data_IF_470630236930
#
_entry.id   IF_470630236930
#
_cell.length_a   1.000
_cell.length_b   1.000
_cell.length_c   1.000
_cell.angle_alpha   90.00
_cell.angle_beta   90.00
_cell.angle_gamma   90.00
#
_symmetry.space_group_name_H-M   'P 1'
#
loop_
_entity.id
_entity.type
_entity.pdbx_description
1 polymer ?
#
# COMPACT_ATOMS: atom_id res chain seq x y z
N UNK A 1 -8.05 -17.79 0.47
CA UNK A 1 -8.38 -16.29 1.06
C UNK A 1 -8.46 -15.44 0.42
N UNK A 2 -9.56 -14.66 0.47
CA UNK A 2 -10.23 -13.24 -0.03
C UNK A 2 -9.30 -12.20 -0.01
N UNK A 3 -9.20 -11.37 -1.02
CA UNK A 3 -9.03 -9.90 -0.80
C UNK A 3 -9.66 -9.03 0.26
N UNK A 4 -10.86 -9.49 0.53
CA UNK A 4 -11.60 -9.10 1.87
C UNK A 4 -10.49 -9.57 3.29
N UNK A 5 -10.36 -10.74 3.01
CA UNK A 5 -9.15 -11.35 4.30
C UNK A 5 -8.22 -10.58 4.56
N UNK A 6 -7.59 -10.00 3.51
CA UNK A 6 -6.36 -8.96 3.12
C UNK A 6 -6.41 -7.96 4.18
N UNK A 7 -7.54 -7.30 3.64
CA UNK A 7 -7.47 -5.82 4.22
C UNK A 7 -7.06 -5.62 5.53
N UNK A 8 -6.98 -6.54 7.05
CA UNK A 8 -6.70 -6.07 8.14
C UNK A 8 -5.09 -5.95 7.73
N UNK A 9 -4.35 -7.17 6.89
CA UNK A 9 -2.83 -6.79 6.87
C UNK A 9 -2.79 -5.84 5.76
N UNK A 10 -3.19 -4.96 4.86
CA UNK A 10 -2.56 -4.20 4.22
C UNK A 10 -3.03 -2.97 5.00
N UNK A 11 -3.86 -2.91 6.00
CA UNK A 11 -3.65 -1.75 6.60
C UNK A 11 -2.83 -1.71 7.71
N UNK A 12 -2.51 -2.72 8.70
CA UNK A 12 -1.54 -3.09 9.19
C UNK A 12 -0.28 -2.70 8.92
N UNK A 13 -0.22 -3.08 7.36
CA UNK A 13 1.25 -3.04 6.93
C UNK A 13 1.95 -2.25 6.35
N UNK A 14 0.74 -1.23 5.97
CA UNK A 14 0.95 0.14 5.37
C UNK A 14 -0.04 1.23 6.06
N UNK A 15 0.14 1.60 6.92
CA UNK A 15 -1.01 2.33 7.52
C UNK A 15 -1.46 3.73 7.44
N UNK A 16 -2.78 4.73 7.44
CA UNK A 16 -2.96 5.66 7.11
C UNK A 16 -2.46 6.22 8.88
N UNK A 17 -2.37 8.01 8.36
CA UNK A 17 -1.66 8.65 9.88
C UNK A 17 -3.08 8.40 10.71
N UNK A 18 -4.58 8.60 10.34
CA UNK A 18 -5.59 8.45 11.42
C UNK A 18 -6.35 7.86 10.29
N UNK A 19 -7.41 7.22 10.77
CA UNK A 19 -8.98 6.70 10.22
C UNK A 19 -10.40 7.38 10.36
N UNK A 20 -11.10 7.83 9.78
CA UNK A 20 -12.53 9.02 10.71
C UNK A 20 -13.57 8.03 9.81
N UNK A 21 -14.66 7.76 10.37
CA UNK A 21 -15.62 6.73 10.65
C UNK A 21 -16.91 8.10 9.73
N UNK A 22 -17.24 7.64 8.33
CA UNK A 22 -18.18 8.62 7.86
C UNK A 22 -19.12 7.41 7.26
N UNK A 23 -20.13 7.36 7.72
CA UNK A 23 -21.09 6.45 7.49
C UNK A 23 -20.60 5.26 7.25
N UNK A 24 -20.88 4.27 5.60
CA UNK A 24 -20.25 3.28 5.29
C UNK A 24 -18.60 3.34 4.93
N UNK A 25 -18.52 4.37 4.83
CA UNK A 25 -17.08 4.83 4.70
C UNK A 25 -16.01 5.05 5.73
N UNK A 26 -14.68 4.44 5.60
CA UNK A 26 -13.78 4.37 6.26
C UNK A 26 -12.79 5.56 5.35
N UNK A 27 -12.58 6.94 5.95
CA UNK A 27 -11.70 7.99 4.83
C UNK A 27 -10.16 7.88 5.61
N UNK A 28 -9.10 7.33 5.27
CA UNK A 28 -7.79 7.43 5.82
C UNK A 28 -7.11 8.82 5.53
N UNK A 29 -6.29 9.03 6.40
CA UNK A 29 -5.40 10.69 6.64
C UNK A 29 -3.89 10.31 6.08
N UNK A 30 -4.29 10.14 4.83
CA UNK A 30 -2.81 9.98 4.30
C UNK A 30 -1.36 10.56 4.29
N UNK A 31 -1.86 12.12 4.45
CA UNK A 31 -0.55 12.78 5.06
C UNK A 31 0.90 12.19 3.86
N UNK A 32 0.98 12.29 2.54
CA UNK A 32 1.46 12.17 1.18
C UNK A 32 1.89 10.67 1.12
N UNK A 33 1.43 10.38 2.11
CA UNK A 33 1.56 8.26 2.18
C UNK A 33 1.41 7.68 0.99
N UNK A 34 0.48 8.22 0.01
CA UNK A 34 -0.04 7.71 -1.71
C UNK A 34 -1.66 7.44 -1.24
N UNK A 35 -1.78 7.02 -2.40
CA UNK A 35 -3.21 7.04 -2.94
C UNK A 35 -3.92 5.47 -1.80
N UNK A 36 -3.49 4.67 -1.38
CA UNK A 36 -4.01 3.81 -0.75
C UNK A 36 -4.20 4.05 0.53
N UNK A 37 -3.48 4.69 1.53
CA UNK A 37 -3.73 5.29 2.31
C UNK A 37 -4.53 6.56 2.59
N UNK A 38 -4.84 7.36 1.50
CA UNK A 38 -6.23 8.50 1.05
C UNK A 38 -7.24 8.05 0.13
N UNK A 39 -7.29 6.99 0.34
CA UNK A 39 -8.52 6.27 -0.45
C UNK A 39 -9.61 6.17 0.20
N UNK A 40 -11.09 6.80 0.53
CA UNK A 40 -11.65 6.00 0.55
C UNK A 40 -12.53 4.59 0.87
N UNK A 41 -12.61 4.00 1.76
CA UNK A 41 -13.17 2.75 1.38
C UNK A 41 -14.43 1.92 2.43
N UNK A 42 -15.35 1.41 1.82
CA UNK A 42 -16.45 0.75 2.31
C UNK A 42 -15.46 -0.04 3.80
N UNK A 43 -16.33 -0.01 4.89
CA UNK A 43 -15.83 -0.17 5.93
C UNK A 43 -16.25 -1.59 6.69
N UNK A 44 -17.16 -1.90 5.63
CA UNK A 44 -17.36 -3.29 5.75
C UNK A 44 -16.85 -3.79 4.25
N UNK A 45 -15.66 -4.67 4.88
CA UNK A 45 -14.90 -5.03 3.00
C UNK A 45 -16.15 -5.91 1.96
N UNK A 46 -17.50 -6.38 3.11
CA UNK A 46 -18.00 -7.07 1.98
C UNK A 46 -19.21 -6.57 1.79
N UNK A 47 -19.41 -5.16 2.08
CA UNK A 47 -20.25 -4.31 1.42
C UNK A 47 -19.96 -4.21 0.05
N UNK A 48 -21.19 -4.13 -0.62
CA UNK A 48 -21.23 -3.62 -2.60
C UNK A 48 -21.52 -2.61 -2.62
N UNK A 49 -22.23 -1.69 -2.11
CA UNK A 49 -22.29 -0.44 -2.45
C UNK A 49 -22.96 0.50 -1.61
N UNK A 50 -23.16 2.01 -2.02
CA UNK A 50 -23.18 2.87 -1.03
C UNK A 50 -24.49 4.02 -1.97
N UNK A 51 -25.36 4.39 -1.13
CA UNK A 51 -26.00 5.87 -2.06
C UNK A 51 -25.28 7.07 -1.99
N UNK A 52 -26.11 7.64 -3.33
CA UNK A 52 -25.53 8.47 -3.47
C UNK A 52 -25.35 9.86 -2.32
N UNK A 53 -26.20 9.86 -1.55
CA UNK A 53 -25.80 10.99 -0.06
C UNK A 53 -24.66 10.69 0.41
N UNK A 54 -24.26 8.40 0.93
CA UNK A 54 -22.90 8.86 1.82
C UNK A 54 -22.08 8.72 0.75
N UNK A 55 -22.42 8.53 -0.74
CA UNK A 55 -20.76 8.68 -1.65
C UNK A 55 -20.88 10.60 -1.50
N UNK A 56 -21.80 11.33 -1.32
CA UNK A 56 -21.26 13.18 -1.52
C UNK A 56 -20.57 13.22 0.13
N UNK A 57 -21.00 12.79 0.91
CA UNK A 57 -20.54 12.74 2.48
C UNK A 57 -19.08 12.26 2.70
N UNK A 58 -18.61 11.28 1.72
CA UNK A 58 -17.13 10.62 1.87
C UNK A 58 -16.43 11.57 0.74
N UNK A 59 -16.92 12.21 0.00
CA UNK A 59 -16.43 13.25 -0.83
C UNK A 59 -16.52 14.54 -0.51
N UNK A 60 -16.97 14.81 0.63
CA UNK A 60 -17.04 15.87 1.25
C UNK A 60 -15.97 15.84 2.55
N UNK A 61 -16.49 14.64 3.06
CA UNK A 61 -15.24 14.29 4.62
C UNK A 61 -13.46 14.42 3.82
N UNK A 62 -13.31 13.73 2.79
CA UNK A 62 -12.55 14.01 1.94
C UNK A 62 -11.45 14.79 1.93
N UNK A 63 -12.44 16.25 1.52
CA UNK A 63 -11.85 17.70 0.96
C UNK A 63 -12.12 18.26 2.18
N UNK A 64 -12.57 17.88 3.43
CA UNK A 64 -12.10 18.37 4.64
C UNK A 64 -10.99 18.08 5.30
N UNK A 65 -10.25 16.89 5.44
CA UNK A 65 -9.12 16.38 4.65
C UNK A 65 -8.07 16.97 4.64
N UNK A 66 -8.02 17.78 3.30
CA UNK A 66 -7.38 18.14 2.39
C UNK A 66 -6.87 17.21 1.15
N UNK A 67 -7.68 16.15 0.91
CA UNK A 67 -7.29 14.91 0.17
C UNK A 67 -8.14 15.02 -1.08
N UNK A 68 -8.03 14.52 -2.32
CA UNK A 68 -8.89 14.35 -3.44
C UNK A 68 -9.65 13.35 -3.11
N UNK A 69 -10.98 13.30 -4.07
CA UNK A 69 -11.82 11.79 -3.99
C UNK A 69 -11.46 10.88 -4.63
N UNK A 70 -10.85 10.26 -4.09
CA UNK A 70 -10.31 8.77 -4.43
C UNK A 70 -11.00 7.52 -3.74
N UNK A 71 -11.05 6.65 -4.27
CA UNK A 71 -11.85 5.50 -3.49
C UNK A 71 -11.40 3.87 -4.04
N UNK A 72 -10.79 3.12 -3.08
CA UNK A 72 -10.45 2.38 -3.44
C UNK A 72 -11.68 0.51 -3.16
N UNK A 73 -11.86 0.16 -4.30
CA UNK A 73 -13.10 -0.70 -4.01
C UNK A 73 -12.19 -2.34 -4.12
N UNK A 74 -12.77 -2.92 -3.92
CA UNK A 74 -12.60 -4.50 -4.22
C UNK A 74 -13.40 -4.90 -5.25
N UNK A 75 -12.79 -6.16 -5.64
CA UNK A 75 -13.30 -6.91 -7.10
C UNK A 75 -14.75 -7.28 -6.62
N UNK A 76 -15.85 -7.42 -5.74
CA UNK A 76 -16.47 -7.49 -5.79
C UNK A 76 -18.02 -6.23 -5.82
N UNK A 77 -17.49 -5.16 -5.39
CA UNK A 77 -18.16 -4.48 -5.29
C UNK A 77 -18.62 -3.13 -6.68
N UNK A 78 -19.30 -4.18 -7.30
CA UNK A 78 -19.29 -3.48 -8.78
C UNK A 78 -20.15 -2.65 -8.89
N UNK A 79 -21.26 -2.74 -7.88
CA UNK A 79 -22.56 -1.31 -7.68
C UNK A 79 -21.78 -0.24 -7.57
N UNK A 80 -21.03 -0.24 -6.39
CA UNK A 80 -20.38 1.26 -5.80
C UNK A 80 -19.45 1.43 -7.32
N UNK A 81 -18.85 0.78 -7.89
CA UNK A 81 -18.15 1.19 -9.07
C UNK A 81 -19.05 1.86 -10.59
N UNK A 82 -19.70 1.14 -10.41
CA UNK A 82 -21.08 2.05 -11.32
C UNK A 82 -21.11 3.38 -11.20
N UNK A 83 -21.68 3.24 -9.97
CA UNK A 83 -21.93 4.85 -9.80
C UNK A 83 -21.34 5.76 -9.63
N UNK A 84 -19.94 5.27 -9.11
CA UNK A 84 -18.75 6.08 -9.19
C UNK A 84 -18.23 6.76 -10.52
N UNK A 85 -18.45 5.54 -11.80
CA UNK A 85 -18.61 5.86 -12.62
C UNK A 85 -19.22 6.76 -13.44
N UNK A 86 -20.52 6.83 -13.12
CA UNK A 86 -21.47 7.82 -13.02
C UNK A 86 -21.58 8.82 -13.00
N UNK A 87 -20.49 9.65 -12.32
CA UNK A 87 -20.25 10.62 -11.52
C UNK A 87 -19.05 11.29 -12.18
N UNK A 88 -18.61 10.53 -13.11
CA UNK A 88 -17.11 10.72 -14.12
C UNK A 88 -15.90 10.22 -12.95
N UNK A 89 -15.66 9.01 -11.90
CA UNK A 89 -14.86 8.84 -11.77
C UNK A 89 -14.18 7.99 -12.86
N UNK A 90 -13.21 8.34 -12.51
CA UNK A 90 -12.17 6.77 -13.45
C UNK A 90 -11.30 5.76 -12.59
N UNK A 91 -11.42 4.35 -13.43
CA UNK A 91 -10.22 3.77 -12.92
C UNK A 91 -8.90 4.12 -12.88
N UNK A 92 -8.80 3.90 -11.70
CA UNK A 92 -6.96 3.90 -11.73
C UNK A 92 -6.22 2.49 -10.92
N UNK A 93 -5.10 2.35 -11.03
CA UNK A 93 -4.06 1.66 -10.56
C UNK A 93 -4.62 0.39 -10.13
N UNK A 94 -5.31 -0.14 -11.01
CA UNK A 94 -6.05 -1.45 -10.93
C UNK A 94 -5.08 -2.18 -10.42
N UNK A 95 -4.87 -3.33 -9.51
CA UNK A 95 -3.80 -3.99 -8.63
C UNK A 95 -4.29 -5.37 -8.53
N UNK A 96 -3.79 -6.36 -9.03
CA UNK A 96 -3.91 -7.90 -7.75
C UNK A 96 -2.60 -7.86 -7.07
N UNK A 97 -3.57 -8.70 -5.50
CA UNK A 97 -3.07 -9.22 -4.22
C UNK A 97 -2.61 -10.58 -5.09
N UNK A 98 -1.35 -10.59 -5.17
CA UNK A 98 -0.86 -12.49 -4.89
C UNK A 98 -0.18 -12.91 -4.05
N UNK A 99 -0.99 -13.86 -3.20
CA UNK A 99 -0.54 -14.60 -1.94
C UNK A 99 -0.20 -16.16 -2.30
N UNK A 100 0.75 -16.39 -1.83
CA UNK A 100 1.50 -17.58 -1.73
C UNK A 100 2.07 -18.29 -0.26
N UNK A 101 2.15 -19.14 0.27
CA UNK A 101 2.61 -19.49 1.45
C UNK A 101 3.96 -19.50 1.27
N UNK A 102 5.31 -18.99 2.34
CA UNK A 102 6.51 -18.70 2.18
C UNK A 102 7.19 -19.82 2.22
N UNK A 103 6.71 -20.70 2.67
CA UNK A 103 7.67 -21.78 2.69
C UNK A 103 7.75 -22.89 0.86
N UNK A 104 6.67 -21.96 -0.07
CA UNK A 104 7.00 -22.38 -1.50
C UNK A 104 8.26 -21.29 -2.31
N UNK A 105 8.62 -20.11 -1.97
CA UNK A 105 9.08 -19.62 -2.49
C UNK A 105 10.44 -18.86 -0.94
N UNK A 106 10.59 -19.14 -0.39
CA UNK A 106 11.41 -18.77 0.73
C UNK A 106 12.88 -19.73 0.46
N UNK A 107 13.64 -19.00 -0.18
CA UNK A 107 15.06 -19.44 -0.20
C UNK A 107 16.00 -18.14 -0.04
N UNK A 108 17.28 -19.37 0.52
CA UNK A 108 18.50 -18.07 1.14
C UNK A 108 18.57 -17.17 -0.19
N UNK A 109 18.71 -15.55 0.10
CA UNK A 109 19.49 -14.92 -1.02
C UNK A 109 20.81 -15.68 -1.48
N UNK A 110 21.50 -15.20 -2.39
CA UNK A 110 23.32 -15.19 -2.73
C UNK A 110 23.99 -14.50 -1.36
N UNK A 111 24.87 -14.99 -1.30
CA UNK A 111 25.50 -14.51 -0.33
C UNK A 111 25.93 -12.86 -0.63
N UNK A 112 25.68 -11.63 0.17
CA UNK A 112 26.52 -10.58 0.17
C UNK A 112 25.25 -9.83 -0.70
N UNK A 113 23.96 -10.21 -1.08
CA UNK A 113 22.93 -9.51 -2.41
C UNK A 113 22.38 -8.69 -1.39
N UNK A 114 21.22 -9.08 -0.19
CA UNK A 114 20.04 -8.84 0.49
C UNK A 114 20.54 -8.66 1.58
N UNK A 115 20.21 -7.50 2.50
CA UNK A 115 20.26 -6.89 4.27
C UNK A 115 19.02 -6.86 4.52
N UNK A 116 18.68 -6.81 5.36
CA UNK A 116 17.32 -6.76 6.26
C UNK A 116 18.00 -5.77 7.30
N UNK A 117 17.67 -4.73 7.15
CA UNK A 117 17.62 -2.98 7.59
C UNK A 117 16.88 -2.31 8.26
N UNK A 118 16.78 -1.77 9.73
CA UNK A 118 15.84 -1.11 9.66
C UNK A 118 16.18 -0.41 11.32
N UNK A 119 16.39 0.92 11.48
CA UNK A 119 15.57 1.68 10.33
C UNK A 119 16.13 1.73 9.09
N UNK A 120 15.84 2.44 8.14
CA UNK A 120 16.16 2.37 6.19
C UNK A 120 17.44 3.10 6.53
N UNK A 121 18.52 2.97 5.72
CA UNK A 121 19.42 3.53 5.72
C UNK A 121 19.49 5.03 4.33
N UNK A 122 20.13 6.01 4.40
CA UNK A 122 20.13 7.37 3.52
C UNK A 122 20.05 6.70 2.10
N UNK A 123 21.07 6.02 1.77
CA UNK A 123 21.03 5.07 0.44
C UNK A 123 19.90 4.25 -0.11
N UNK A 124 18.93 4.02 0.98
CA UNK A 124 17.36 3.23 0.56
C UNK A 124 17.02 4.21 0.08
N UNK A 125 16.70 5.25 1.04
CA UNK A 125 16.03 6.53 1.09
C UNK A 125 16.18 7.19 -0.43
N UNK A 126 17.69 7.16 -0.89
CA UNK A 126 17.50 7.82 -2.10
C UNK A 126 16.89 6.81 -3.73
N UNK A 127 17.72 6.14 -2.95
CA UNK A 127 16.66 4.37 -4.15
C UNK A 127 15.04 4.47 -3.99
N UNK A 128 14.38 4.96 -3.12
CA UNK A 128 12.95 5.07 -2.82
C UNK A 128 12.46 6.02 -3.54
N UNK A 129 13.70 7.32 -3.60
CA UNK A 129 12.80 8.87 -3.93
C UNK A 129 13.25 8.29 -5.53
N UNK A 130 14.46 8.18 -6.25
CA UNK A 130 14.01 7.85 -7.90
C UNK A 130 12.83 7.19 -8.15
N UNK A 131 12.38 6.27 -7.21
CA UNK A 131 11.06 5.43 -7.60
C UNK A 131 9.58 5.95 -7.20
N UNK A 132 9.79 7.83 -6.79
CA UNK A 132 8.95 8.38 -6.14
C UNK A 132 8.26 7.93 -4.93
N UNK A 133 8.86 7.58 -4.65
CA UNK A 133 8.74 7.04 -2.69
C UNK A 133 9.24 8.26 -1.94
N UNK A 134 8.60 9.43 -1.49
CA UNK A 134 9.21 10.30 -0.81
C UNK A 134 9.16 10.24 0.56
N UNK A 135 9.00 11.43 1.54
CA UNK A 135 8.95 11.45 3.13
C UNK A 135 7.75 11.17 3.42
N UNK A 136 6.75 11.24 2.66
CA UNK A 136 5.44 11.11 3.07
C UNK A 136 5.17 9.22 3.34
N UNK A 137 5.27 8.09 2.31
CA UNK A 137 5.68 7.07 2.55
C UNK A 137 6.71 6.71 3.48
N UNK A 138 7.71 7.47 3.63
CA UNK A 138 8.56 6.64 4.36
C UNK A 138 7.88 6.45 6.38
N UNK A 139 7.47 7.76 6.34
CA UNK A 139 6.43 8.01 7.48
C UNK A 139 5.27 6.57 7.67
N UNK A 140 4.58 6.30 6.29
CA UNK A 140 3.99 5.01 6.65
C UNK A 140 4.61 3.72 6.76
N UNK A 141 5.90 3.63 6.20
CA UNK A 141 6.34 2.50 7.19
C UNK A 141 7.01 2.60 8.69
N UNK A 142 6.92 3.80 8.77
CA UNK A 142 7.26 4.15 10.25
C UNK A 142 5.96 3.99 11.29
N UNK A 143 5.34 4.16 10.86
CA UNK A 143 4.05 3.56 11.39
C UNK A 143 3.44 2.56 11.30
N UNK A 144 4.30 1.58 10.45
CA UNK A 144 3.84 0.38 10.36
C UNK A 144 3.61 -0.95 11.56
N UNK A 145 2.80 -1.48 12.05
CA UNK A 145 3.47 -2.60 13.38
C UNK A 145 4.94 -3.43 13.62
N UNK A 146 5.05 -3.88 14.49
CA UNK A 146 6.40 -4.89 13.96
C UNK A 146 5.68 -6.27 14.20
N UNK A 147 6.39 -7.13 13.71
CA UNK A 147 7.44 -7.04 13.41
C UNK A 147 7.60 -6.97 11.77
N UNK A 148 8.38 -5.44 11.01
CA UNK A 148 9.12 -4.79 9.92
C UNK A 148 10.55 -4.55 9.60
N UNK A 149 10.95 -4.84 8.29
CA UNK A 149 12.15 -4.27 8.07
C UNK A 149 12.03 -4.03 6.52
N UNK A 150 13.06 -3.11 6.06
CA UNK A 150 13.74 -2.77 4.86
C UNK A 150 14.73 -3.80 4.51
N UNK A 151 14.70 -3.76 3.01
CA UNK A 151 15.31 -4.68 2.49
C UNK A 151 16.44 -4.12 1.76
N UNK A 152 17.79 -4.09 1.81
CA UNK A 152 18.95 -3.81 0.65
C UNK A 152 19.16 -4.66 -0.55
N UNK A 153 19.01 -4.16 -1.23
CA UNK A 153 19.47 -5.14 -2.79
C UNK A 153 20.61 -4.72 -3.29
N UNK A 154 21.60 -5.93 -3.36
CA UNK A 154 22.66 -5.21 -4.18
C UNK A 154 23.20 -6.22 -5.42
N UNK A 155 23.86 -6.06 -6.53
CA UNK A 155 23.97 -6.38 -7.51
C UNK A 155 25.53 -5.72 -7.77
N UNK A 156 26.90 -6.56 -8.17
CA UNK A 156 27.70 -6.54 -8.79
C UNK A 156 28.93 -5.25 -7.69
N UNK A 157 28.29 -5.44 -6.43
CA UNK A 157 29.28 -4.72 -5.16
C UNK A 157 28.55 -3.48 -4.82
N UNK A 158 27.09 -3.07 -5.58
CA UNK A 158 26.65 -1.53 -5.35
C UNK A 158 25.15 -1.62 -4.86
N UNK A 159 24.55 -0.82 -4.18
CA UNK A 159 23.30 -0.65 -3.81
C UNK A 159 22.75 -0.45 -5.32
N UNK A 160 21.35 -1.27 -5.50
CA UNK A 160 20.60 -1.69 -6.61
C UNK A 160 19.23 -1.71 -6.90
N UNK A 161 18.80 -1.76 -5.67
CA UNK A 161 17.33 -1.32 -5.14
C UNK A 161 16.83 -2.13 -3.24
N UNK A 162 15.72 -1.52 -3.22
CA UNK A 162 15.45 -1.79 -1.78
C UNK A 162 13.50 -1.62 -1.80
N UNK A 163 13.40 -2.51 -0.65
CA UNK A 163 12.18 -2.66 -0.71
C UNK A 163 11.81 -2.93 1.10
N UNK A 164 10.54 -2.80 1.46
CA UNK A 164 9.83 -3.00 2.55
C UNK A 164 8.44 -3.86 3.02
N UNK A 165 9.30 -4.20 3.93
CA UNK A 165 7.79 -5.75 4.71
C UNK A 165 7.48 -5.54 5.90
N UNK A 166 6.37 -5.79 6.19
CA UNK A 166 5.55 -5.81 7.50
C UNK A 166 5.02 -7.43 7.74
N UNK A 167 4.74 -7.27 9.02
CA UNK A 167 4.09 -8.93 8.73
C UNK A 167 2.79 -8.40 9.79
N UNK A 168 1.79 -8.73 9.80
CA UNK A 168 0.68 -8.75 10.49
C UNK A 168 -0.38 -10.09 10.18
N UNK A 169 -0.69 -10.60 11.94
CA UNK A 169 -1.45 -12.19 11.45
C UNK A 169 -0.86 -12.96 10.85
N UNK A 170 0.50 -13.13 10.82
CA UNK A 170 1.07 -14.09 10.42
C UNK A 170 1.26 -14.07 8.75
N UNK A 171 0.72 -12.92 8.16
CA UNK A 171 1.42 -12.64 6.78
C UNK A 171 2.23 -11.58 6.87
N UNK A 172 2.66 -11.36 5.88
CA UNK A 172 3.95 -10.57 5.38
C UNK A 172 3.54 -10.14 4.06
N UNK A 173 4.01 -9.01 4.07
CA UNK A 173 3.09 -8.10 2.99
C UNK A 173 4.40 -7.23 2.77
N UNK A 174 5.35 -7.42 1.44
CA UNK A 174 5.88 -6.44 0.48
C UNK A 174 5.15 -5.28 -0.04
N UNK A 175 6.37 -4.38 0.41
CA UNK A 175 5.65 -2.77 -0.25
C UNK A 175 6.80 -1.98 -0.84
N UNK A 176 6.66 -1.16 -1.66
CA UNK A 176 7.94 -0.30 -2.25
C UNK A 176 8.90 -0.94 -2.30
N UNK A 177 8.70 -1.68 -3.19
CA UNK A 177 9.70 -2.51 -3.90
C UNK A 177 10.41 -1.54 -4.99
N UNK A 178 11.80 -0.74 -5.32
CA UNK A 178 12.77 -0.57 -5.85
C UNK A 178 13.58 -0.57 -6.41
N UNK A 179 14.21 -0.80 -7.84
CA UNK A 179 15.44 -1.56 -8.23
C UNK A 179 15.21 -0.59 -9.40
N UNK A 180 16.66 0.20 -8.92
CA UNK A 180 17.40 1.71 -9.90
C UNK A 180 16.88 0.75 -11.01
N UNK A 181 16.90 1.23 -12.30
CA UNK A 181 16.65 1.01 -13.75
C UNK A 181 17.61 0.31 -14.52
N UNK A 182 19.04 1.11 -13.78
CA UNK A 182 20.66 0.07 -14.30
C UNK A 182 20.42 -1.46 -13.78
N UNK A 183 19.89 -1.73 -12.86
CA UNK A 183 19.52 -3.25 -12.04
C UNK A 183 18.56 -3.84 -12.67
N UNK A 184 17.43 -3.66 -13.53
CA UNK A 184 16.48 -4.56 -13.41
C UNK A 184 16.57 -5.28 -14.01
N UNK A 185 15.86 -6.44 -14.67
CA UNK A 185 15.85 -7.65 -15.29
C UNK A 185 17.31 -8.41 -14.79
N UNK A 186 17.88 -8.07 -13.34
CA UNK A 186 19.22 -9.18 -13.54
C UNK A 186 18.85 -9.97 -12.08
N UNK A 187 17.88 -10.03 -12.16
CA UNK A 187 17.87 -11.41 -10.70
C UNK A 187 17.72 -10.65 -9.48
N UNK A 188 17.56 -9.58 -9.46
CA UNK A 188 17.48 -9.23 -7.55
C UNK A 188 16.07 -8.96 -7.43
#
# INVERSE_FOLDING_TARGET
MRLSDLMPVITATWPAAAHHENGPFTLPQGVDGGQRVSAARLRDPLAQDATEAEIDAAIAGLAALGQPPLFMLLDHQGALDARLAARGFVLRDATCAMIVPSAQIAAPPPPITCFPIWPPLAIQSEIWATGGVGPGRLSVMTRASAPKTSFLGRTQDRPAGTAFAAIHDGVAMLHALEILSAHRRRGL
#
